data_IF_329940698704
#
_entry.id   IF_329940698704
#
_cell.length_a   1.000
_cell.length_b   1.000
_cell.length_c   1.000
_cell.angle_alpha   90.00
_cell.angle_beta   90.00
_cell.angle_gamma   90.00
#
_symmetry.space_group_name_H-M   'P 1'
#
loop_
_entity.id
_entity.type
_entity.pdbx_description
1 polymer ?
#
# COMPACT_ATOMS: atom_id res chain seq x y z
N UNK A 1 1.72 -36.23 -13.64
CA UNK A 1 1.56 -35.23 -12.50
C UNK A 1 0.28 -35.76 -12.18
N UNK A 2 -1.11 -35.68 -13.40
CA UNK A 2 -2.31 -35.10 -13.23
C UNK A 2 -3.05 -36.91 -12.40
N UNK A 3 -2.41 -37.78 -12.77
CA UNK A 3 -2.86 -38.95 -12.30
C UNK A 3 -2.66 -39.15 -10.79
N UNK A 4 -1.44 -38.82 -10.45
CA UNK A 4 -0.95 -38.54 -8.92
C UNK A 4 -1.96 -37.77 -8.07
N UNK A 5 -2.46 -36.54 -8.44
CA UNK A 5 -3.11 -35.22 -7.76
C UNK A 5 -4.61 -36.40 -7.77
N UNK A 6 -5.06 -36.78 -8.94
CA UNK A 6 -6.28 -37.46 -8.94
C UNK A 6 -6.68 -39.06 -7.94
N UNK A 7 -5.29 -39.39 -7.90
CA UNK A 7 -5.05 -40.32 -6.56
C UNK A 7 -5.04 -39.57 -5.48
N UNK A 8 -4.37 -38.80 -4.77
CA UNK A 8 -4.50 -38.11 -3.77
C UNK A 8 -5.54 -37.30 -3.71
N UNK A 9 -6.34 -36.51 -4.65
CA UNK A 9 -7.87 -36.38 -4.70
C UNK A 9 -8.82 -37.39 -4.30
N UNK A 10 -8.87 -38.65 -4.50
CA UNK A 10 -9.74 -39.89 -4.08
C UNK A 10 -9.55 -40.62 -3.31
N UNK A 11 -8.34 -40.54 -2.62
CA UNK A 11 -7.68 -41.54 -1.68
C UNK A 11 -8.90 -41.62 -0.61
N UNK A 12 -9.37 -42.32 0.13
CA UNK A 12 -10.32 -42.27 1.15
C UNK A 12 -9.07 -41.55 2.58
N UNK A 13 -9.38 -40.58 3.20
CA UNK A 13 -8.62 -40.05 4.79
C UNK A 13 -9.02 -41.11 5.86
N UNK A 14 -9.76 -42.37 5.32
CA UNK A 14 -9.47 -43.15 6.64
C UNK A 14 -8.75 -43.89 6.61
N UNK A 15 -8.42 -44.48 5.24
CA UNK A 15 -7.07 -45.48 4.58
C UNK A 15 -5.50 -44.79 5.26
N UNK A 16 -4.86 -45.46 6.18
CA UNK A 16 -3.76 -44.36 6.46
C UNK A 16 -2.39 -45.22 5.65
N UNK A 17 -2.60 -46.15 4.94
CA UNK A 17 -1.68 -46.57 3.71
C UNK A 17 -1.49 -46.09 2.89
N UNK A 18 -2.55 -46.38 2.05
CA UNK A 18 -2.86 -45.22 0.87
C UNK A 18 -2.88 -43.71 0.89
N UNK A 19 -3.23 -43.15 1.64
CA UNK A 19 -2.38 -41.43 2.43
C UNK A 19 -1.11 -41.91 2.14
N UNK A 20 -0.07 -42.24 3.00
CA UNK A 20 1.12 -42.66 2.81
C UNK A 20 1.52 -42.93 1.69
N UNK A 21 1.46 -43.92 0.71
CA UNK A 21 1.88 -44.18 -0.59
C UNK A 21 1.70 -42.78 -1.26
N UNK A 22 0.46 -42.41 -1.30
CA UNK A 22 -0.06 -41.18 -2.23
C UNK A 22 0.81 -40.17 -2.18
N UNK A 23 0.69 -39.39 -0.58
CA UNK A 23 1.62 -38.80 -0.56
C UNK A 23 3.23 -39.37 -1.06
N UNK A 24 3.66 -39.97 -0.14
CA UNK A 24 4.99 -40.41 -0.61
C UNK A 24 5.05 -39.98 -1.88
N UNK A 25 4.83 -40.76 -3.11
CA UNK A 25 4.47 -40.47 -4.22
C UNK A 25 4.51 -39.10 -4.86
N UNK A 26 3.87 -38.49 -4.05
CA UNK A 26 3.14 -36.81 -4.31
C UNK A 26 4.78 -35.87 -3.93
N UNK A 27 5.29 -36.24 -2.86
CA UNK A 27 6.26 -35.65 -2.94
C UNK A 27 7.62 -35.45 -3.36
N UNK A 28 7.97 -37.21 -3.78
CA UNK A 28 8.92 -37.18 -4.89
C UNK A 28 8.55 -36.65 -5.99
N UNK A 29 7.49 -36.74 -6.90
CA UNK A 29 7.07 -35.56 -7.82
C UNK A 29 7.23 -34.38 -7.46
N UNK A 30 6.88 -33.63 -6.59
CA UNK A 30 7.26 -32.44 -6.11
C UNK A 30 9.25 -32.06 -6.45
N UNK A 31 9.90 -32.67 -5.94
CA UNK A 31 11.13 -32.36 -6.39
C UNK A 31 11.82 -32.85 -7.40
N UNK A 32 11.05 -33.60 -8.75
CA UNK A 32 11.09 -33.76 -9.93
C UNK A 32 10.94 -33.13 -10.86
N UNK A 33 9.50 -32.07 -10.43
CA UNK A 33 8.85 -31.18 -11.53
C UNK A 33 9.29 -29.76 -11.10
N UNK A 34 10.27 -28.79 -10.60
CA UNK A 34 10.45 -27.83 -10.28
C UNK A 34 10.10 -26.87 -10.72
N UNK A 35 10.07 -26.96 -12.27
CA UNK A 35 10.33 -25.39 -13.16
C UNK A 35 8.63 -25.43 -14.50
N UNK A 36 7.84 -26.65 -14.33
CA UNK A 36 7.09 -26.44 -15.42
C UNK A 36 5.74 -26.18 -14.90
N UNK A 37 5.03 -26.31 -13.80
CA UNK A 37 3.86 -26.10 -13.38
C UNK A 37 3.78 -25.56 -11.47
N UNK A 38 4.87 -24.45 -11.16
CA UNK A 38 4.82 -24.83 -9.86
C UNK A 38 3.61 -23.86 -9.41
N UNK A 39 3.20 -23.30 -10.23
CA UNK A 39 1.64 -22.70 -9.63
C UNK A 39 0.39 -23.95 -9.05
N UNK A 40 0.07 -24.64 -10.20
CA UNK A 40 -0.57 -25.61 -9.84
C UNK A 40 -0.27 -26.68 -8.71
N UNK A 41 0.94 -27.19 -8.91
CA UNK A 41 2.17 -28.01 -7.58
C UNK A 41 1.58 -27.25 -6.00
N UNK A 42 1.76 -26.34 -6.35
CA UNK A 42 1.88 -24.94 -4.93
C UNK A 42 0.41 -25.21 -4.20
N UNK A 43 -0.88 -25.09 -5.21
CA UNK A 43 -2.19 -25.57 -4.65
C UNK A 43 -2.48 -26.71 -4.67
N UNK A 44 -2.01 -27.64 -5.12
CA UNK A 44 -2.04 -29.02 -5.14
C UNK A 44 -1.79 -29.34 -3.56
N UNK A 45 -0.50 -28.70 -3.51
CA UNK A 45 0.14 -28.56 -2.22
C UNK A 45 -0.59 -28.31 -0.54
N UNK A 46 -0.77 -26.82 -0.77
CA UNK A 46 -1.54 -26.33 -0.19
C UNK A 46 -2.87 -27.17 0.39
N UNK A 47 -3.80 -27.70 -0.39
CA UNK A 47 -5.06 -29.06 -0.50
C UNK A 47 -4.04 -30.35 0.77
N UNK A 48 -3.14 -30.21 -0.25
CA UNK A 48 -2.65 -31.91 0.54
C UNK A 48 -2.30 -31.50 2.20
N UNK A 49 -1.61 -30.22 2.36
CA UNK A 49 -1.56 -29.88 3.84
C UNK A 49 -2.33 -29.57 4.55
N UNK A 50 -3.99 -28.82 4.40
CA UNK A 50 -4.80 -28.46 4.90
C UNK A 50 -5.64 -30.07 5.16
N UNK A 51 -5.92 -31.06 4.20
CA UNK A 51 -6.58 -32.18 4.18
C UNK A 51 -5.72 -33.06 5.21
N UNK A 52 -4.26 -33.38 5.37
CA UNK A 52 -3.47 -34.46 5.96
C UNK A 52 -2.41 -33.79 6.75
N UNK A 53 -2.94 -33.02 7.48
CA UNK A 53 -1.66 -32.40 8.15
C UNK A 53 -0.48 -33.62 8.87
N UNK A 54 -1.42 -34.42 9.91
CA UNK A 54 -0.48 -35.57 10.35
C UNK A 54 0.56 -36.17 9.49
N UNK A 55 0.04 -36.58 8.15
CA UNK A 55 1.09 -37.04 7.17
C UNK A 55 2.48 -35.66 6.33
N UNK A 56 1.69 -34.75 6.25
CA UNK A 56 3.08 -33.80 5.76
C UNK A 56 4.22 -33.95 7.46
N UNK A 57 4.22 -34.20 8.07
CA UNK A 57 5.02 -34.00 9.38
C UNK A 57 6.39 -34.61 8.97
N UNK A 58 6.54 -36.02 8.96
CA UNK A 58 7.79 -36.59 7.81
C UNK A 58 8.75 -35.91 6.67
N UNK A 59 7.22 -34.78 5.92
CA UNK A 59 7.79 -34.17 4.83
C UNK A 59 8.01 -32.57 4.86
N UNK A 60 8.07 -32.30 6.49
CA UNK A 60 7.73 -30.57 6.61
C UNK A 60 9.20 -30.20 6.07
N UNK A 61 10.35 -30.98 6.49
CA UNK A 61 11.65 -29.94 5.96
C UNK A 61 12.13 -29.89 4.55
N UNK A 62 11.38 -31.09 3.69
CA UNK A 62 11.81 -30.75 2.35
C UNK A 62 10.34 -29.90 1.81
N UNK A 63 9.14 -29.71 2.05
CA UNK A 63 7.97 -28.78 2.07
C UNK A 63 8.68 -26.86 2.28
N UNK A 64 9.51 -27.33 3.46
CA UNK A 64 10.18 -25.95 4.02
C UNK A 64 11.25 -25.28 2.55
N UNK A 65 12.09 -26.49 2.20
CA UNK A 65 12.88 -26.30 1.59
C UNK A 65 12.55 -25.79 0.04
N UNK A 66 11.55 -26.63 -0.47
CA UNK A 66 10.50 -26.31 -1.55
C UNK A 66 10.29 -24.87 -1.76
N UNK A 67 9.27 -24.27 -0.41
CA UNK A 67 9.15 -23.29 -0.12
C UNK A 67 10.45 -22.26 -0.31
N UNK A 68 10.83 -22.13 0.30
CA UNK A 68 12.27 -21.51 0.64
C UNK A 68 12.63 -20.55 -0.42
N UNK A 69 12.89 -21.45 -1.98
CA UNK A 69 12.99 -20.99 -3.32
C UNK A 69 12.08 -19.45 -3.63
N UNK A 70 10.50 -19.63 -3.67
CA UNK A 70 9.73 -18.71 -3.79
C UNK A 70 9.79 -17.71 -3.24
N UNK A 71 10.51 -17.56 -2.18
CA UNK A 71 11.52 -15.85 -1.58
C UNK A 71 12.32 -15.40 -2.39
N UNK A 72 12.35 -15.49 -3.30
CA UNK A 72 13.19 -15.51 -4.35
C UNK A 72 12.83 -15.34 -5.60
N UNK A 73 11.46 -15.71 -5.64
CA UNK A 73 10.89 -15.99 -7.27
C UNK A 73 10.24 -14.38 -7.75
N UNK A 74 10.12 -13.91 -8.96
CA UNK A 74 9.41 -13.07 -10.01
C UNK A 74 8.49 -13.22 -10.01
N UNK A 75 8.15 -14.34 -10.03
CA UNK A 75 6.59 -14.52 -10.32
C UNK A 75 5.46 -14.09 -8.99
N UNK A 76 4.63 -13.62 -9.24
CA UNK A 76 3.61 -12.77 -8.05
C UNK A 76 2.79 -13.59 -7.64
N UNK A 77 2.28 -14.78 -8.49
CA UNK A 77 1.16 -15.91 -8.26
C UNK A 77 1.43 -16.74 -7.25
N UNK A 78 3.07 -17.50 -7.64
CA UNK A 78 3.81 -18.33 -7.22
C UNK A 78 3.96 -17.97 -5.84
N UNK A 79 4.70 -16.53 -5.13
CA UNK A 79 4.85 -16.60 -4.19
C UNK A 79 3.67 -16.03 -3.42
N UNK A 80 2.36 -16.04 -3.53
CA UNK A 80 1.37 -15.77 -3.03
C UNK A 80 0.85 -17.24 -2.42
N UNK A 81 0.89 -18.14 -3.39
CA UNK A 81 0.79 -19.84 -2.98
C UNK A 81 1.26 -20.23 -2.47
N UNK A 82 2.98 -20.08 -2.52
CA UNK A 82 3.54 -20.75 -1.29
C UNK A 82 3.89 -19.83 -0.22
N UNK A 83 3.27 -18.71 -0.18
CA UNK A 83 2.89 -17.92 1.32
C UNK A 83 1.74 -19.05 1.81
N UNK A 84 0.56 -19.25 0.94
CA UNK A 84 -0.54 -19.52 1.53
C UNK A 84 -0.24 -21.58 2.38
N UNK A 85 1.05 -21.87 1.38
CA UNK A 85 1.04 -23.01 1.76
C UNK A 85 2.39 -23.13 3.05
N UNK A 86 2.54 -21.79 2.69
CA UNK A 86 3.84 -21.26 4.49
C UNK A 86 2.74 -21.47 5.64
N UNK A 87 1.91 -20.58 5.30
CA UNK A 87 0.64 -20.46 6.50
C UNK A 87 -0.17 -21.38 6.56
N UNK A 88 -0.34 -22.69 5.89
CA UNK A 88 -1.50 -23.75 6.26
C UNK A 88 -0.15 -24.48 6.95
N UNK A 89 1.44 -24.58 6.44
CA UNK A 89 2.29 -25.89 6.79
C UNK A 89 2.60 -25.34 8.72
N UNK A 90 2.07 -24.08 8.66
CA UNK A 90 2.40 -23.88 10.90
C UNK A 90 1.43 -24.76 11.38
N UNK A 91 0.32 -25.52 10.09
CA UNK A 91 -0.42 -26.11 11.55
C UNK A 91 0.24 -27.89 11.68
N UNK A 92 0.92 -27.92 11.04
CA UNK A 92 2.18 -29.62 11.00
C UNK A 92 3.04 -29.01 12.20
N UNK A 93 3.09 -29.30 13.04
CA UNK A 93 4.12 -29.72 14.14
C UNK A 93 5.52 -30.10 13.97
N UNK A 94 6.70 -28.77 13.79
CA UNK A 94 7.96 -29.09 13.71
C UNK A 94 8.47 -30.38 14.36
N UNK A 95 8.79 -31.54 13.36
CA UNK A 95 9.32 -32.94 14.03
C UNK A 95 10.22 -32.34 15.45
N UNK A 96 11.36 -31.65 15.68
CA UNK A 96 12.03 -31.15 16.98
C UNK A 96 11.06 -30.39 17.76
N UNK A 97 9.60 -30.10 18.22
CA UNK A 97 9.82 -29.42 18.51
C UNK A 97 8.07 -30.45 19.21
N UNK A 98 8.61 -30.87 20.70
CA UNK A 98 7.34 -31.77 21.15
C UNK A 98 6.55 -30.31 21.69
N UNK A 99 6.64 -29.63 22.07
CA UNK A 99 6.01 -28.35 22.74
C UNK A 99 4.73 -27.59 21.70
N UNK A 100 5.35 -27.57 20.02
CA UNK A 100 4.46 -26.78 19.75
C UNK A 100 3.54 -27.06 19.45
N UNK A 101 2.73 -25.51 19.71
CA UNK A 101 1.04 -25.72 18.83
C UNK A 101 1.27 -24.43 17.65
N UNK A 102 -0.09 -24.82 17.02
CA UNK A 102 -0.39 -24.64 15.78
C UNK A 102 -0.26 -22.67 16.09
N UNK A 103 -0.91 -22.43 17.13
CA UNK A 103 -0.65 -20.76 17.63
C UNK A 103 0.59 -20.30 17.80
N UNK A 104 1.48 -21.43 18.86
CA UNK A 104 2.74 -20.98 18.52
C UNK A 104 4.20 -20.93 17.44
N UNK A 105 3.91 -21.82 16.68
CA UNK A 105 4.19 -21.94 15.57
C UNK A 105 4.16 -20.77 14.34
N UNK A 106 2.65 -20.18 14.11
CA UNK A 106 2.41 -19.22 13.75
C UNK A 106 3.18 -17.97 14.49
N UNK A 107 2.96 -17.65 15.33
CA UNK A 107 3.59 -16.37 16.01
C UNK A 107 5.15 -16.32 16.13
N UNK A 108 5.72 -17.12 16.02
CA UNK A 108 6.97 -17.33 15.58
C UNK A 108 7.68 -17.38 13.85
N UNK A 109 6.63 -17.99 13.59
CA UNK A 109 7.16 -17.46 11.64
C UNK A 109 6.55 -15.98 12.04
N UNK A 110 5.46 -15.23 12.27
CA UNK A 110 5.22 -14.17 11.69
C UNK A 110 6.44 -12.92 12.55
N UNK A 111 6.93 -13.51 13.84
CA UNK A 111 8.13 -12.91 14.00
C UNK A 111 9.14 -12.92 13.19
N UNK A 112 9.75 -14.32 13.04
CA UNK A 112 10.77 -14.63 11.89
C UNK A 112 10.65 -13.59 10.79
N UNK A 113 9.34 -13.77 9.81
CA UNK A 113 9.15 -12.92 8.96
C UNK A 113 9.69 -11.29 9.19
N UNK A 114 9.23 -10.65 10.39
CA UNK A 114 8.97 -9.38 10.66
C UNK A 114 10.71 -8.93 10.80
N UNK A 115 11.39 -10.03 11.76
CA UNK A 115 12.65 -9.98 11.80
C UNK A 115 13.67 -9.52 10.55
N UNK A 116 13.11 -10.82 9.57
CA UNK A 116 13.72 -10.89 8.32
C UNK A 116 13.57 -9.29 7.67
N UNK A 117 12.13 -8.85 7.66
CA UNK A 117 12.69 -7.21 7.01
C UNK A 117 13.02 -6.55 7.59
N UNK A 118 13.02 -6.06 8.69
CA UNK A 118 13.72 -5.46 9.24
C UNK A 118 15.63 -5.55 8.79
N UNK A 119 16.05 -6.76 8.92
CA UNK A 119 17.24 -7.06 7.98
C UNK A 119 17.47 -6.80 6.60
N UNK A 120 16.35 -6.84 6.07
CA UNK A 120 16.68 -6.83 4.59
C UNK A 120 16.40 -5.12 4.52
N UNK A 121 15.53 -4.69 5.16
CA UNK A 121 15.84 -2.98 5.52
C UNK A 121 17.16 -2.65 5.77
N UNK A 122 17.42 -2.82 7.02
CA UNK A 122 19.27 -2.00 7.27
C UNK A 122 20.28 -2.33 6.31
N UNK A 123 20.05 -3.78 5.40
CA UNK A 123 20.54 -3.81 4.18
C UNK A 123 20.78 -3.40 2.77
N UNK A 124 19.20 -3.05 2.54
CA UNK A 124 19.09 -2.05 1.34
C UNK A 124 19.15 -0.89 1.70
N UNK A 125 19.05 -0.16 2.24
CA UNK A 125 18.90 1.32 3.07
C UNK A 125 19.85 1.55 3.88
N UNK A 126 21.22 1.19 3.95
CA UNK A 126 22.17 1.74 4.92
C UNK A 126 22.16 2.78 5.00
N UNK A 127 22.12 3.66 4.23
CA UNK A 127 22.11 5.31 4.70
C UNK A 127 20.46 5.80 5.01
N UNK A 128 19.38 5.13 4.81
CA UNK A 128 18.55 5.85 5.25
C UNK A 128 18.99 5.91 6.70
N UNK A 129 18.44 7.97 7.60
CA UNK A 129 18.46 7.86 8.45
C UNK A 129 17.69 7.13 9.80
N UNK A 130 17.81 6.20 10.46
CA UNK A 130 17.34 5.15 11.12
C UNK A 130 17.33 5.99 12.61
N UNK A 131 15.69 6.29 12.17
CA UNK A 131 15.52 6.65 13.73
C UNK A 131 14.54 5.85 15.00
N UNK A 132 14.67 4.63 14.21
CA UNK A 132 14.00 3.15 15.01
C UNK A 132 15.11 2.25 15.33
N UNK A 133 15.96 2.28 15.85
CA UNK A 133 17.50 1.66 16.15
C UNK A 133 16.55 1.10 16.86
N UNK A 134 16.02 0.19 17.82
CA UNK A 134 15.62 -1.26 18.47
C UNK A 134 15.98 -2.37 17.59
N UNK A 135 16.97 -2.90 17.68
CA UNK A 135 17.80 -3.51 17.50
C UNK A 135 16.84 -5.12 17.77
N UNK A 136 15.88 -5.42 16.86
CA UNK A 136 15.65 -6.78 17.40
C UNK A 136 16.46 -8.29 18.00
N UNK A 137 16.78 -8.34 19.14
CA UNK A 137 17.20 -9.42 19.27
C UNK A 137 17.07 -10.66 18.91
N UNK A 138 18.26 -11.51 17.84
CA UNK A 138 18.24 -12.48 17.06
C UNK A 138 17.33 -13.36 17.57
N UNK A 139 16.49 -13.70 17.17
CA UNK A 139 15.34 -15.08 17.57
C UNK A 139 15.97 -16.33 18.18
N UNK A 140 15.68 -17.05 18.68
CA UNK A 140 16.31 -18.44 19.35
C UNK A 140 16.76 -19.11 18.42
N UNK A 141 18.12 -19.60 18.72
CA UNK A 141 18.30 -21.21 17.87
C UNK A 141 16.87 -21.70 16.87
N UNK A 142 17.41 -20.87 15.40
CA UNK A 142 16.10 -21.18 14.33
C UNK A 142 16.59 -22.69 14.48
N UNK A 143 15.21 -23.52 14.63
CA UNK A 143 14.53 -24.86 14.49
C UNK A 143 14.91 -25.35 13.23
N UNK A 144 14.32 -25.02 12.24
CA UNK A 144 13.57 -24.62 11.07
C UNK A 144 14.19 -24.18 9.74
N UNK A 145 14.26 -25.26 8.51
CA UNK A 145 15.00 -24.15 7.43
C UNK A 145 14.12 -23.31 6.96
N UNK A 146 12.91 -23.27 6.98
CA UNK A 146 13.09 -21.59 7.04
C UNK A 146 13.12 -20.28 7.53
N UNK A 147 13.55 -20.68 9.14
CA UNK A 147 14.00 -19.61 9.94
C UNK A 147 15.14 -19.78 9.88
N UNK A 148 15.94 -20.82 9.30
CA UNK A 148 17.39 -20.25 9.22
C UNK A 148 17.60 -19.41 7.57
N UNK A 149 16.61 -20.04 6.82
CA UNK A 149 16.62 -19.45 5.60
C UNK A 149 16.43 -18.14 5.55
N UNK A 150 15.32 -17.50 6.60
CA UNK A 150 15.11 -15.89 7.04
C UNK A 150 16.18 -15.68 7.83
N UNK A 151 16.58 -15.69 8.49
CA UNK A 151 18.06 -15.30 9.35
C UNK A 151 18.97 -15.17 8.84
N UNK A 152 19.23 -15.92 7.50
CA UNK A 152 20.82 -16.16 6.71
C UNK A 152 20.06 -14.94 5.12
N UNK A 153 19.19 -14.44 5.18
CA UNK A 153 18.57 -13.62 3.64
C UNK A 153 19.25 -12.93 3.08
N UNK A 154 20.67 -12.11 3.80
CA UNK A 154 20.90 -11.08 3.35
C UNK A 154 22.63 -11.97 2.76
N UNK A 155 22.95 -12.97 3.14
CA UNK A 155 24.45 -13.77 3.28
C UNK A 155 24.80 -14.43 2.17
N UNK A 156 23.94 -15.03 1.08
CA UNK A 156 23.74 -15.64 0.12
C UNK A 156 24.38 -15.23 -0.82
N UNK A 157 24.75 -13.84 -1.17
CA UNK A 157 24.80 -12.87 -2.34
C UNK A 157 26.30 -12.43 -3.18
N UNK A 158 27.03 -13.00 -3.70
CA UNK A 158 28.17 -12.80 -4.31
C UNK A 158 28.27 -11.74 -5.77
N UNK A 159 27.34 -11.13 -6.17
CA UNK A 159 27.30 -10.11 -6.79
C UNK A 159 26.87 -9.03 -6.66
N UNK A 160 27.16 -7.80 -6.98
CA UNK A 160 27.06 -6.52 -6.09
C UNK A 160 25.12 -5.81 -6.60
N UNK A 161 25.44 -5.61 -7.84
CA UNK A 161 24.38 -5.13 -8.83
C UNK A 161 22.78 -5.70 -8.93
N UNK A 162 23.25 -7.29 -8.91
CA UNK A 162 21.87 -8.34 -8.62
C UNK A 162 22.05 -8.69 -7.00
N UNK A 163 22.98 -8.37 -6.23
CA UNK A 163 22.32 -8.33 -4.76
C UNK A 163 21.19 -7.16 -4.52
N UNK A 164 20.95 -5.94 -4.83
CA UNK A 164 20.50 -5.29 -4.85
C UNK A 164 18.87 -5.13 -4.73
N UNK A 165 19.03 -5.49 -6.44
CA UNK A 165 17.42 -5.94 -6.90
C UNK A 165 16.60 -7.13 -6.77
N UNK A 166 18.19 -8.12 -6.12
CA UNK A 166 17.66 -9.75 -5.32
C UNK A 166 16.96 -9.37 -4.02
N UNK A 167 17.48 -8.17 -3.57
CA UNK A 167 16.86 -7.91 -1.74
C UNK A 167 16.14 -7.15 -1.71
N UNK A 168 15.42 -6.42 -3.09
CA UNK A 168 14.12 -5.59 -3.01
C UNK A 168 13.17 -6.75 -3.29
N UNK A 169 13.71 -7.39 -3.98
CA UNK A 169 12.25 -8.80 -4.65
C UNK A 169 12.20 -9.49 -2.89
N UNK A 170 13.40 -9.77 -2.42
CA UNK A 170 12.75 -10.23 -1.23
C UNK A 170 12.10 -9.38 -0.34
N UNK A 171 12.56 -8.68 0.06
CA UNK A 171 11.96 -7.57 0.89
C UNK A 171 10.16 -7.75 0.21
N UNK A 172 9.66 -7.67 -0.59
CA UNK A 172 8.13 -7.73 -1.58
C UNK A 172 7.64 -9.06 -1.03
N UNK A 173 8.33 -9.92 -2.10
CA UNK A 173 7.75 -11.37 -1.04
C UNK A 173 7.47 -11.33 -0.03
N UNK A 174 8.38 -11.21 0.93
CA UNK A 174 8.35 -11.57 2.70
C UNK A 174 7.30 -10.53 2.40
N UNK A 175 6.79 -9.29 2.28
CA UNK A 175 5.55 -8.38 3.09
C UNK A 175 4.27 -8.80 2.10
N UNK A 176 4.19 -9.87 0.83
CA UNK A 176 3.58 -10.68 0.22
C UNK A 176 3.00 -12.15 1.65
N UNK A 177 3.60 -12.78 1.94
CA UNK A 177 4.18 -13.38 2.86
C UNK A 177 3.32 -12.99 4.33
N UNK A 178 3.30 -11.92 4.52
CA UNK A 178 2.89 -11.39 5.79
C UNK A 178 1.35 -11.52 5.82
N UNK A 179 1.26 -10.31 4.45
CA UNK A 179 -0.38 -10.35 3.89
C UNK A 179 -1.10 -11.93 3.78
N UNK A 180 -0.52 -12.51 3.25
CA UNK A 180 -1.12 -14.20 2.85
C UNK A 180 -1.58 -14.54 4.33
N UNK A 181 -0.31 -14.56 5.49
CA UNK A 181 -0.64 -14.89 6.41
C UNK A 181 -1.73 -14.13 7.60
N UNK A 182 -1.52 -12.76 7.47
CA UNK A 182 -3.31 -12.37 8.05
C UNK A 182 -4.23 -12.68 7.72
N UNK A 183 -4.54 -12.86 5.72
CA UNK A 183 -5.83 -12.56 5.38
C UNK A 183 -5.95 -14.06 5.30
N UNK A 184 -5.60 -15.17 5.01
CA UNK A 184 -6.14 -16.47 4.63
C UNK A 184 -6.30 -17.19 6.04
N UNK A 185 -7.47 -18.57 5.88
CA UNK A 185 -8.10 -18.99 7.03
C UNK A 185 -7.16 -19.90 7.37
N UNK A 186 -7.35 -19.78 8.81
CA UNK A 186 -6.03 -20.71 9.97
C UNK A 186 -7.43 -21.57 10.70
N UNK A 187 -7.46 -22.64 10.76
CA UNK A 187 -8.14 -23.75 11.88
C UNK A 187 -8.02 -23.05 13.15
N UNK A 188 -7.44 -21.99 14.01
CA UNK A 188 -6.94 -21.82 14.99
C UNK A 188 -7.25 -20.34 15.35
N UNK A 189 -7.57 -19.62 16.32
CA UNK A 189 -7.74 -18.22 16.28
C UNK A 189 -6.01 -17.57 16.19
N UNK A 190 -5.82 -16.47 15.80
CA UNK A 190 -4.02 -15.98 15.35
C UNK A 190 -4.22 -15.59 16.01
N UNK A 191 -2.30 -15.69 16.98
CA UNK A 191 -2.28 -14.96 17.77
C UNK A 191 -1.61 -13.36 17.33
N UNK A 192 -1.88 -12.40 16.82
CA UNK A 192 -1.74 -11.21 15.78
C UNK A 192 -1.17 -10.58 16.75
N UNK A 193 0.01 -9.72 16.54
CA UNK A 193 0.48 -8.76 17.68
C UNK A 193 0.84 -7.67 16.61
N UNK A 194 -0.11 -6.47 17.02
CA UNK A 194 -0.36 -5.68 15.54
C UNK A 194 0.61 -4.84 15.97
N UNK A 195 1.26 -4.21 16.83
CA UNK A 195 2.48 -3.46 17.00
C UNK A 195 3.69 -4.21 16.66
N UNK A 196 3.95 -5.21 16.51
CA UNK A 196 5.46 -5.83 15.45
C UNK A 196 4.60 -5.48 14.50
N UNK A 197 3.82 -5.63 14.01
CA UNK A 197 3.24 -5.53 12.10
C UNK A 197 3.94 -4.04 12.03
N UNK A 198 3.26 -2.91 12.84
CA UNK A 198 3.05 -1.76 12.48
C UNK A 198 4.65 -1.06 12.74
N UNK A 199 5.32 -1.69 13.36
CA UNK A 199 6.70 -1.22 13.50
C UNK A 199 7.10 -1.71 12.44
N UNK A 200 6.87 -2.70 11.39
CA UNK A 200 7.59 -2.47 10.15
C UNK A 200 7.11 -2.11 9.43
N UNK A 201 5.81 -2.12 9.21
CA UNK A 201 5.32 -0.80 8.29
C UNK A 201 6.07 0.58 8.52
N UNK A 202 5.84 1.15 9.58
CA UNK A 202 6.10 2.64 10.12
C UNK A 202 7.88 2.61 9.50
N UNK A 203 8.55 1.79 9.96
CA UNK A 203 10.09 1.65 9.06
C UNK A 203 10.39 1.35 7.75
N UNK A 204 9.31 0.80 6.85
CA UNK A 204 9.52 0.93 5.82
C UNK A 204 8.66 2.37 4.67
N UNK A 205 7.90 2.89 5.57
CA UNK A 205 7.45 4.14 5.41
C UNK A 205 8.51 5.31 5.43
N UNK A 206 9.45 5.05 6.45
CA UNK A 206 10.41 5.85 6.74
C UNK A 206 11.92 5.99 6.35
N UNK A 207 11.64 5.21 4.92
CA UNK A 207 12.60 4.93 3.77
C UNK A 207 12.43 6.15 3.37
N UNK A 208 13.73 6.41 2.86
CA UNK A 208 14.09 7.83 1.64
C UNK A 208 15.29 7.76 1.05
N UNK A 209 14.98 7.32 -0.05
CA UNK A 209 16.70 7.58 -0.97
C UNK A 209 17.34 8.59 -0.90
N UNK A 210 18.20 9.34 -0.63
CA UNK A 210 19.39 10.23 -1.34
C UNK A 210 19.47 9.96 -2.59
N UNK A 211 19.24 9.05 -3.25
CA UNK A 211 19.70 8.97 -4.86
C UNK A 211 18.42 8.71 -6.03
N UNK A 212 18.30 9.25 -6.41
CA UNK A 212 17.31 9.49 -8.12
C UNK A 212 17.17 7.77 -8.41
N UNK A 213 18.10 6.82 -8.02
CA UNK A 213 18.34 5.62 -8.81
C UNK A 213 17.40 4.62 -8.03
N UNK A 214 16.72 4.82 -7.23
CA UNK A 214 16.15 3.66 -6.50
C UNK A 214 14.42 4.13 -5.97
N UNK A 215 14.20 5.34 -6.65
CA UNK A 215 13.30 6.16 -6.62
C UNK A 215 11.72 4.99 -6.85
N UNK A 216 11.24 4.49 -8.32
CA UNK A 216 10.66 3.30 -8.13
C UNK A 216 10.92 2.14 -7.45
N UNK A 217 11.78 1.86 -7.27
CA UNK A 217 11.97 0.60 -6.37
C UNK A 217 11.29 0.74 -4.84
N UNK A 218 11.36 1.89 -4.04
CA UNK A 218 11.23 2.70 -2.85
C UNK A 218 9.02 2.69 -3.44
N UNK A 219 9.12 3.19 -3.85
CA UNK A 219 7.30 3.02 -4.39
C UNK A 219 7.03 1.82 -3.99
N UNK A 220 7.34 0.96 -5.02
CA UNK A 220 6.82 -0.54 -5.05
C UNK A 220 7.00 -1.03 -3.33
N UNK A 221 7.88 -0.77 -2.41
CA UNK A 221 8.05 -1.25 -1.23
C UNK A 221 7.06 -0.41 -0.52
N UNK A 222 6.97 1.11 -0.62
CA UNK A 222 6.04 1.64 0.38
C UNK A 222 4.34 1.60 -0.20
N UNK A 223 3.88 1.07 -1.52
CA UNK A 223 2.94 0.66 -2.08
C UNK A 223 2.64 -0.92 -1.00
N UNK A 224 3.65 -1.51 -1.36
CA UNK A 224 3.23 -2.74 -0.56
C UNK A 224 3.20 -2.80 0.87
N UNK A 225 3.90 -2.33 1.61
CA UNK A 225 3.82 -2.01 3.01
C UNK A 225 2.24 -1.07 3.42
N UNK A 226 1.58 -0.68 3.09
CA UNK A 226 0.39 0.46 2.54
C UNK A 226 -0.39 -0.85 2.71
N UNK A 227 -0.29 -1.99 1.38
CA UNK A 227 -1.16 -3.27 1.42
C UNK A 227 -1.13 -4.10 2.72
N UNK A 228 -0.11 -4.33 3.41
CA UNK A 228 0.22 -4.55 4.42
C UNK A 228 -0.56 -4.11 5.74
N UNK A 229 -0.72 -3.00 5.41
CA UNK A 229 -1.93 -2.17 6.31
C UNK A 229 -2.93 -2.44 6.51
N UNK A 230 -3.58 -2.14 4.67
CA UNK A 230 -5.00 -2.53 4.60
C UNK A 230 -5.30 -4.48 4.96
N UNK A 231 -4.07 -5.28 4.68
CA UNK A 231 -4.50 -7.02 4.96
C UNK A 231 -4.76 -6.90 6.62
N UNK A 232 -4.15 -6.03 7.34
CA UNK A 232 -3.78 -5.75 8.94
C UNK A 232 -5.58 -5.26 9.61
N UNK A 233 -5.88 -3.98 8.74
CA UNK A 233 -7.25 -3.40 8.80
C UNK A 233 -8.57 -4.30 8.53
N UNK A 234 -7.86 -5.07 7.75
CA UNK A 234 -9.53 -6.28 6.71
C UNK A 234 -9.48 -7.24 8.34
N UNK A 235 -8.51 -7.30 8.99
CA UNK A 235 -8.61 -8.64 9.79
C UNK A 235 -8.55 -8.66 11.21
N UNK A 236 -7.93 -7.55 11.75
CA UNK A 236 -8.75 -6.60 12.83
C UNK A 236 -9.68 -5.76 13.08
N UNK A 237 -9.86 -5.36 12.33
CA UNK A 237 -11.09 -4.25 12.07
C UNK A 237 -11.01 -3.36 13.09
N UNK A 238 -12.18 -3.18 13.99
CA UNK A 238 -12.31 -2.63 15.20
C UNK A 238 -10.97 -2.66 16.21
N UNK A 239 -10.47 -4.03 16.16
CA UNK A 239 -9.19 -4.17 17.10
C UNK A 239 -8.66 -3.32 17.13
N UNK A 240 -8.10 -2.64 16.17
CA UNK A 240 -7.34 -1.72 15.44
C UNK A 240 -7.31 -0.30 16.32
N UNK A 241 -8.29 -0.15 16.58
CA UNK A 241 -8.96 1.35 17.17
C UNK A 241 -7.73 1.84 17.99
N UNK A 242 -7.40 1.14 19.15
CA UNK A 242 -6.28 1.93 19.85
C UNK A 242 -5.25 2.28 19.22
N UNK A 243 -4.60 1.53 18.22
CA UNK A 243 -3.86 2.61 17.13
C UNK A 243 -3.92 3.42 15.70
N UNK A 244 -5.27 3.82 16.12
CA UNK A 244 -5.58 4.57 15.20
C UNK A 244 -4.74 5.71 14.95
N UNK A 245 -4.34 6.22 15.66
CA UNK A 245 -3.49 7.69 15.24
C UNK A 245 -2.36 7.26 15.06
N UNK A 246 -1.97 6.14 14.97
CA UNK A 246 -1.02 5.80 14.21
C UNK A 246 -0.92 5.58 13.12
N UNK A 247 -2.39 5.10 12.31
CA UNK A 247 -2.53 4.69 11.01
C UNK A 247 -2.81 6.27 10.14
N UNK A 248 -3.54 7.27 10.96
CA UNK A 248 -3.24 8.16 10.07
C UNK A 248 -2.00 8.84 10.38
N UNK A 249 -1.45 8.64 11.16
CA UNK A 249 0.34 9.34 11.02
C UNK A 249 1.11 8.70 9.94
N UNK A 250 0.74 7.65 9.59
CA UNK A 250 1.77 7.13 8.34
C UNK A 250 0.81 7.25 7.25
N UNK A 251 -0.26 7.65 6.88
CA UNK A 251 -0.58 7.83 5.84
C UNK A 251 -0.20 9.72 5.55
N UNK A 252 -0.44 10.01 6.48
CA UNK A 252 -0.29 11.23 6.32
C UNK A 252 1.56 11.39 5.86
N UNK A 253 2.41 10.90 6.78
CA UNK A 253 3.65 10.88 6.22
C UNK A 253 4.02 10.34 5.27
N UNK A 254 3.08 9.49 4.31
CA UNK A 254 3.21 9.14 2.92
C UNK A 254 3.08 10.18 1.86
N UNK A 255 1.64 10.76 2.14
CA UNK A 255 1.66 11.92 1.37
C UNK A 255 2.32 13.11 1.30
N UNK A 256 2.95 13.39 2.74
CA UNK A 256 4.03 14.88 2.81
C UNK A 256 4.76 14.39 1.79
N UNK A 257 5.40 12.37 1.92
CA UNK A 257 6.78 12.03 1.15
C UNK A 257 6.14 12.19 -0.92
N UNK A 258 5.28 12.14 -0.82
CA UNK A 258 4.64 12.13 -2.05
C UNK A 258 4.80 13.61 -3.02
N UNK A 259 3.92 14.36 -1.91
CA UNK A 259 4.30 15.73 -2.35
C UNK A 259 5.30 16.11 -2.72
N UNK A 260 6.36 15.89 -1.30
CA UNK A 260 7.86 16.47 -1.63
C UNK A 260 8.68 15.99 -3.08
N UNK A 261 8.41 14.34 -3.61
CA UNK A 261 9.20 14.00 -4.98
C UNK A 261 8.04 13.67 -5.53
N UNK A 262 7.29 14.39 -6.59
CA UNK A 262 6.29 14.69 -7.69
C UNK A 262 7.07 13.45 -8.76
N UNK A 263 6.57 12.29 -9.05
CA UNK A 263 6.90 11.52 -9.84
C UNK A 263 5.80 10.94 -10.20
N UNK A 264 5.45 9.95 -11.55
CA UNK A 264 4.50 9.09 -12.18
C UNK A 264 4.86 7.61 -10.91
N UNK A 265 5.64 7.49 -10.17
CA UNK A 265 5.48 6.19 -9.49
C UNK A 265 4.97 6.82 -8.14
N UNK A 266 5.34 8.11 -7.70
CA UNK A 266 4.70 8.63 -6.19
C UNK A 266 2.97 8.95 -6.39
N UNK A 267 2.90 9.10 -7.87
CA UNK A 267 1.17 9.20 -7.78
C UNK A 267 0.57 7.76 -7.68
N UNK A 268 1.21 6.58 -7.99
CA UNK A 268 0.51 5.71 -7.32
C UNK A 268 0.36 5.28 -6.06
N UNK A 269 1.67 5.46 -5.62
CA UNK A 269 1.80 5.55 -4.00
C UNK A 269 0.70 6.72 -2.74
N UNK A 270 0.87 7.58 -3.82
CA UNK A 270 -0.19 8.67 -3.42
C UNK A 270 -2.01 8.02 -3.38
N UNK A 271 -2.18 7.43 -4.39
CA UNK A 271 -3.73 6.87 -4.66
C UNK A 271 -3.99 5.53 -3.42
N UNK A 272 -3.15 4.80 -3.49
CA UNK A 272 -2.85 3.57 -2.70
C UNK A 272 -3.47 4.44 -1.32
N UNK A 273 -2.34 5.56 -0.77
CA UNK A 273 -2.47 6.07 0.31
C UNK A 273 -3.96 6.54 0.63
N UNK A 274 -4.56 7.18 -0.32
CA UNK A 274 -6.23 7.87 -0.05
C UNK A 274 -7.26 6.50 -0.21
N UNK A 275 -6.57 5.04 -0.84
CA UNK A 275 -7.29 3.58 -1.12
C UNK A 275 -7.45 3.32 1.00
N UNK A 276 -6.00 2.87 1.52
CA UNK A 276 -6.14 2.71 2.14
C UNK A 276 -6.29 3.54 3.71
N UNK A 277 -6.26 4.20 3.83
CA UNK A 277 -7.13 5.78 4.79
C UNK A 277 -8.64 5.32 4.38
N UNK A 278 -9.10 4.97 3.04
CA UNK A 278 -10.86 5.19 2.63
C UNK A 278 -11.41 3.12 3.31
N UNK A 279 -10.14 2.68 3.18
CA UNK A 279 -10.48 1.54 4.08
C UNK A 279 -10.79 1.15 5.28
N UNK A 280 -9.57 2.53 6.00
CA UNK A 280 -9.63 2.23 7.88
C UNK A 280 -10.60 3.08 8.37
N UNK A 281 -11.55 4.44 7.19
CA UNK A 281 -12.43 5.21 7.68
C UNK A 281 -13.87 4.02 7.62
N UNK A 282 -13.91 3.69 6.60
CA UNK A 282 -15.15 2.89 6.37
C UNK A 282 -15.12 1.68 7.97
N UNK A 283 -14.21 1.00 8.18
CA UNK A 283 -13.83 0.50 9.31
C UNK A 283 -14.83 0.98 10.98
N UNK A 284 -13.96 2.43 10.82
CA UNK A 284 -14.00 3.12 11.87
C UNK A 284 -15.65 3.51 12.25
N UNK A 285 -16.29 3.51 11.48
CA UNK A 285 -18.15 3.90 11.15
C UNK A 285 -18.97 5.16 11.50
N UNK A 286 -18.07 5.46 12.94
CA UNK A 286 -18.11 6.96 12.94
C UNK A 286 -16.96 7.48 14.04
N UNK A 287 -16.07 7.99 13.61
CA UNK A 287 -14.91 8.78 14.46
C UNK A 287 -15.18 9.63 15.32
N UNK A 288 -15.11 9.80 16.64
CA UNK A 288 -15.49 10.68 17.69
C UNK A 288 -13.87 11.39 17.99
N UNK A 289 -13.48 12.25 17.43
CA UNK A 289 -11.87 12.59 17.93
C UNK A 289 -12.57 13.55 19.38
N UNK A 290 -11.55 12.64 20.26
CA UNK A 290 -10.98 12.80 20.98
C UNK A 290 -10.36 14.40 21.31
N UNK A 291 -10.81 16.06 21.68
CA UNK A 291 -10.45 17.50 22.17
C UNK A 291 -9.33 17.05 22.27
N UNK A 292 -7.83 17.09 21.66
CA UNK A 292 -6.78 17.69 21.52
C UNK A 292 -6.00 17.47 20.60
N UNK A 293 -5.87 18.56 19.69
CA UNK A 293 -4.86 19.26 19.01
C UNK A 293 -4.66 18.64 17.36
N UNK A 294 -5.44 18.47 16.86
CA UNK A 294 -5.23 17.69 15.75
C UNK A 294 -5.47 18.60 14.45
N UNK A 295 -3.73 18.51 13.91
CA UNK A 295 -3.29 19.12 13.03
C UNK A 295 -3.31 17.83 11.72
N UNK A 296 -3.72 17.21 12.01
CA UNK A 296 -4.09 16.15 10.71
C UNK A 296 -5.10 16.00 9.99
N UNK A 297 -5.99 16.58 10.54
CA UNK A 297 -7.50 16.74 9.93
C UNK A 297 -7.21 17.66 8.57
N UNK A 298 -6.47 19.05 9.08
CA UNK A 298 -6.42 19.85 8.48
C UNK A 298 -5.55 19.87 7.20
N UNK A 299 -4.31 19.01 7.47
CA UNK A 299 -3.08 18.77 6.95
C UNK A 299 -4.02 17.96 5.45
N UNK A 300 -4.49 16.53 5.89
CA UNK A 300 -5.63 15.39 5.26
C UNK A 300 -6.18 16.83 3.79
N UNK A 301 -7.37 17.89 4.94
CA UNK A 301 -8.21 18.21 3.88
C UNK A 301 -7.14 19.26 2.60
N UNK A 302 -6.12 19.87 3.43
CA UNK A 302 -5.35 20.71 2.31
C UNK A 302 -4.76 19.49 1.37
N UNK A 303 -4.17 18.21 1.64
CA UNK A 303 -3.76 17.14 0.49
C UNK A 303 -4.92 17.18 -0.55
N UNK A 304 -5.88 16.81 0.05
CA UNK A 304 -6.90 16.37 -0.50
C UNK A 304 -8.03 17.17 -1.68
N UNK A 305 -8.00 18.85 -1.10
CA UNK A 305 -8.00 19.93 -1.57
C UNK A 305 -7.30 20.01 -3.01
N UNK A 306 -6.40 19.92 -2.48
CA UNK A 306 -5.06 20.19 -3.48
C UNK A 306 -5.10 19.09 -5.08
N UNK A 307 -5.17 18.20 -4.67
CA UNK A 307 -5.32 17.12 -5.52
C UNK A 307 -6.54 16.87 -6.14
N UNK A 308 -7.94 17.44 -5.77
CA UNK A 308 -9.00 17.69 -6.55
C UNK A 308 -9.01 18.69 -7.47
N UNK A 309 -8.24 19.74 -7.32
CA UNK A 309 -8.22 21.20 -7.79
C UNK A 309 -7.08 20.79 -9.16
N UNK A 310 -7.72 20.87 -10.40
CA UNK A 310 -6.85 20.74 -11.59
C UNK A 310 -5.72 22.05 -11.46
N UNK A 311 -4.25 21.82 -11.97
CA UNK A 311 -3.38 22.18 -12.25
C UNK A 311 -3.90 23.32 -13.15
N UNK A 312 -4.19 24.19 -12.98
CA UNK A 312 -4.54 24.95 -14.15
C UNK A 312 -3.63 25.49 -15.33
N UNK A 313 -3.78 25.01 -16.48
CA UNK A 313 -2.47 25.44 -17.85
C UNK A 313 -2.73 26.33 -17.42
N UNK A 314 -1.74 26.96 -16.67
CA UNK A 314 -1.55 29.07 -17.20
C UNK A 314 -1.08 28.50 -18.37
N UNK A 315 -1.99 29.38 -19.49
CA UNK A 315 -1.80 29.78 -20.53
C UNK A 315 -1.17 31.14 -20.79
N UNK A 316 0.13 30.63 -20.79
CA UNK A 316 1.32 32.70 -21.06
C UNK A 316 0.51 33.05 -22.78
N UNK A 317 -0.31 34.36 -22.23
CA UNK A 317 -0.36 34.92 -23.61
C UNK A 317 0.84 35.15 -23.73
N UNK A 318 1.43 35.18 -24.94
CA UNK A 318 3.06 35.18 -25.52
C UNK A 318 2.54 36.40 -26.36
N UNK A 319 2.35 37.58 -25.83
CA UNK A 319 2.25 38.76 -26.47
C UNK A 319 3.06 38.67 -27.36
N UNK A 320 2.50 39.17 -28.69
CA UNK A 320 3.39 38.61 -30.15
C UNK A 320 4.44 39.99 -29.66
N UNK A 321 5.08 40.29 -31.09
CA UNK A 321 6.65 40.84 -30.85
C UNK A 321 6.56 41.93 -31.06
N UNK A 322 6.48 42.78 -29.91
CA UNK A 322 6.60 44.19 -29.53
C UNK A 322 8.03 44.80 -30.22
N UNK A 323 7.63 45.93 -31.06
CA UNK A 323 9.10 46.25 -32.20
C UNK A 323 9.77 46.73 -30.85
N UNK A 324 10.90 46.52 -30.52
CA UNK A 324 12.01 46.48 -29.66
C UNK A 324 12.70 46.87 -30.43
N UNK A 325 13.09 47.33 -31.55
CA UNK A 325 14.36 47.03 -32.15
C UNK A 325 15.59 47.89 -31.97
N UNK A 326 15.20 48.94 -31.06
CA UNK A 326 16.54 49.87 -30.84
C UNK A 326 16.94 49.38 -28.95
N UNK A 327 16.95 48.38 -28.53
CA UNK A 327 16.92 48.35 -27.02
C UNK A 327 17.91 47.00 -27.19
N UNK A 328 19.07 47.03 -26.27
CA UNK A 328 20.34 46.26 -25.91
C UNK A 328 19.63 45.12 -25.70
N UNK A 329 20.12 43.96 -25.45
CA UNK A 329 19.93 42.54 -24.95
C UNK A 329 19.84 42.54 -22.95
N UNK A 330 20.59 43.61 -22.86
CA UNK A 330 20.78 44.14 -21.15
C UNK A 330 19.19 44.73 -21.03
N UNK A 331 19.02 45.80 -22.05
CA UNK A 331 18.06 46.60 -21.75
C UNK A 331 16.77 45.96 -21.82
N UNK A 332 16.23 44.72 -23.02
CA UNK A 332 15.39 43.81 -22.89
C UNK A 332 15.36 43.17 -22.02
N UNK A 333 16.01 42.65 -21.32
CA UNK A 333 15.62 41.58 -20.03
C UNK A 333 15.21 42.69 -18.60
N UNK A 334 15.63 43.68 -18.82
CA UNK A 334 15.56 44.29 -17.70
C UNK A 334 14.12 44.97 -17.32
N UNK A 335 13.28 45.35 -19.20
CA UNK A 335 12.10 45.69 -19.26
C UNK A 335 11.08 44.63 -19.35
N UNK A 336 11.04 43.14 -19.70
CA UNK A 336 10.44 42.04 -19.62
C UNK A 336 10.57 42.16 -17.83
N UNK A 337 11.41 41.86 -17.13
CA UNK A 337 11.80 42.18 -15.93
C UNK A 337 10.73 42.78 -14.46
N UNK A 338 11.07 44.38 -15.21
CA UNK A 338 10.17 45.14 -14.53
C UNK A 338 8.57 45.41 -15.18
N UNK A 339 8.22 44.86 -16.11
CA UNK A 339 6.90 44.40 -16.69
C UNK A 339 6.00 43.45 -16.09
N UNK A 340 7.00 42.53 -15.84
CA UNK A 340 6.97 41.10 -14.59
C UNK A 340 6.81 41.69 -13.41
N UNK A 341 7.11 42.65 -12.69
CA UNK A 341 7.13 43.20 -11.26
C UNK A 341 5.51 43.98 -10.79
N UNK A 342 5.46 44.61 -12.37
CA UNK A 342 4.00 45.79 -12.67
C UNK A 342 3.16 45.10 -12.83
N UNK A 343 3.23 44.06 -13.31
CA UNK A 343 2.04 42.88 -13.72
C UNK A 343 1.67 42.65 -11.87
N UNK A 344 0.89 42.80 -11.25
CA UNK A 344 0.64 41.84 -9.86
C UNK A 344 0.41 40.05 -10.02
N UNK A 345 1.27 39.63 -11.10
CA UNK A 345 1.09 38.26 -11.13
C UNK A 345 2.26 37.92 -11.08
N UNK A 346 3.76 38.48 -10.00
CA UNK A 346 5.03 38.23 -9.68
C UNK A 346 4.62 37.07 -8.66
N UNK A 347 3.74 37.01 -8.04
CA UNK A 347 3.85 35.73 -6.52
C UNK A 347 4.02 34.13 -7.38
N UNK A 348 3.57 33.94 -8.70
CA UNK A 348 3.71 32.79 -9.14
C UNK A 348 4.44 32.67 -10.66
N UNK A 349 5.72 33.08 -10.76
CA UNK A 349 6.33 33.31 -12.21
C UNK A 349 7.74 32.25 -11.69
N UNK A 350 7.55 30.89 -12.38
CA UNK A 350 8.85 29.87 -12.63
C UNK A 350 9.56 30.18 -13.54
N UNK A 351 10.74 31.18 -13.46
CA UNK A 351 11.90 30.13 -14.61
C UNK A 351 11.79 29.24 -15.34
N UNK A 352 11.65 29.62 -17.09
CA UNK A 352 12.16 28.56 -17.78
C UNK A 352 12.81 27.15 -16.96
N UNK A 353 11.92 26.06 -17.07
CA UNK A 353 12.40 24.63 -17.45
C UNK A 353 10.82 23.82 -17.59
N UNK A 354 10.67 23.28 -19.01
CA UNK A 354 10.01 22.62 -19.56
C UNK A 354 10.63 21.41 -18.93
N UNK A 355 9.72 20.89 -17.66
CA UNK A 355 9.97 19.44 -17.32
C UNK A 355 9.29 18.92 -16.16
N UNK A 356 7.99 19.30 -16.74
CA UNK A 356 7.06 18.33 -15.97
C UNK A 356 5.32 17.90 -16.20
N UNK A 357 5.42 17.47 -17.70
CA UNK A 357 4.13 16.66 -18.11
C UNK A 357 4.04 15.70 -17.40
N UNK A 358 3.68 15.82 -15.91
CA UNK A 358 2.83 14.15 -15.26
C UNK A 358 1.63 14.64 -16.16
N UNK A 359 1.35 12.73 -17.14
CA UNK A 359 0.21 13.03 -17.84
C UNK A 359 -0.77 13.70 -17.22
N UNK A 360 -1.66 13.87 -18.25
CA UNK A 360 -2.98 14.83 -17.54
C UNK A 360 -4.18 13.11 -16.68
N UNK A 361 -3.73 11.92 -17.45
CA UNK A 361 -4.36 10.71 -16.97
C UNK A 361 -4.15 10.48 -15.55
N UNK A 362 -2.71 10.63 -15.47
CA UNK A 362 -2.33 10.29 -14.18
C UNK A 362 -2.76 11.27 -13.02
N UNK A 363 -2.66 12.70 -13.01
CA UNK A 363 -3.32 13.54 -12.24
C UNK A 363 -5.10 12.95 -11.84
N UNK A 364 -5.74 12.50 -13.27
CA UNK A 364 -7.34 12.17 -13.01
C UNK A 364 -7.40 11.01 -12.14
N UNK A 365 -6.32 10.46 -12.07
CA UNK A 365 -6.23 8.72 -11.54
C UNK A 365 -6.08 9.55 -9.73
N UNK A 366 -5.75 9.99 -9.67
CA UNK A 366 -4.96 10.68 -8.25
C UNK A 366 -6.43 11.60 -7.81
N UNK A 367 -6.55 12.69 -8.34
CA UNK A 367 -8.23 13.49 -8.43
C UNK A 367 -9.80 12.36 -7.89
N UNK A 368 -9.70 11.07 -8.73
CA UNK A 368 -10.29 10.06 -8.15
C UNK A 368 -10.62 9.38 -6.96
N UNK A 369 -9.16 8.95 -6.93
CA UNK A 369 -8.86 8.25 -5.61
C UNK A 369 -8.80 9.52 -4.28
N UNK A 370 -8.28 10.81 -4.43
CA UNK A 370 -9.09 12.08 -3.66
C UNK A 370 -10.56 11.99 -2.84
N UNK A 371 -11.13 11.89 -4.04
CA UNK A 371 -12.68 12.12 -4.43
C UNK A 371 -13.30 10.93 -3.52
N UNK A 372 -13.02 9.81 -3.79
CA UNK A 372 -13.78 8.84 -2.96
C UNK A 372 -13.29 9.02 -1.61
N UNK A 373 -11.92 8.71 -1.41
CA UNK A 373 -11.38 9.36 -0.11
C UNK A 373 -12.16 10.21 0.52
N UNK A 374 -12.44 11.15 0.12
CA UNK A 374 -13.49 12.74 0.44
C UNK A 374 -14.63 12.29 0.80
N UNK A 375 -15.54 11.49 0.23
CA UNK A 375 -16.99 11.22 0.35
C UNK A 375 -16.81 10.16 1.51
N UNK A 376 -15.72 9.45 1.62
CA UNK A 376 -15.74 8.28 3.12
C UNK A 376 -14.99 9.46 4.24
N UNK A 377 -13.93 10.29 4.44
CA UNK A 377 -14.22 11.22 5.16
C UNK A 377 -15.25 12.12 5.72
N UNK A 378 -15.82 13.03 4.69
CA UNK A 378 -16.92 13.35 4.87
C UNK A 378 -18.32 12.70 5.56
N UNK A 379 -18.28 11.39 5.07
CA UNK A 379 -19.83 10.75 5.64
C UNK A 379 -19.29 10.24 7.26
N UNK A 380 -18.10 9.77 7.52
CA UNK A 380 -17.33 8.85 9.12
C UNK A 380 -17.05 10.52 9.41
N UNK A 381 -16.56 11.04 8.88
CA UNK A 381 -16.07 12.94 10.22
C UNK A 381 -16.78 13.76 10.15
N UNK A 382 -17.81 14.32 8.87
CA UNK A 382 -18.19 15.34 8.68
C UNK A 382 -19.04 16.07 9.81
N UNK A 383 -19.82 15.51 10.48
CA UNK A 383 -20.39 16.03 11.71
C UNK A 383 -19.16 16.95 12.66
N UNK A 384 -18.28 16.03 12.86
CA UNK A 384 -17.25 16.33 13.87
C UNK A 384 -15.66 17.40 13.19
N UNK A 385 -16.15 17.25 12.26
CA UNK A 385 -15.07 18.55 11.66
C UNK A 385 -15.48 19.76 12.34
N UNK A 386 -14.31 20.57 11.74
CA UNK A 386 -14.00 22.30 12.09
C UNK A 386 -14.77 23.07 10.96
N UNK A 387 -15.42 23.72 11.55
CA UNK A 387 -16.47 24.57 10.40
C UNK A 387 -15.56 25.26 9.40
N UNK A 388 -14.55 26.05 9.79
CA UNK A 388 -13.69 26.80 9.01
C UNK A 388 -13.07 25.71 7.41
N UNK A 389 -12.41 24.39 7.96
CA UNK A 389 -12.11 23.46 6.81
C UNK A 389 -13.28 22.72 6.46
N UNK A 390 -14.41 22.29 6.75
CA UNK A 390 -15.63 21.63 6.58
C UNK A 390 -16.04 23.13 4.80
N UNK A 391 -15.81 24.03 5.47
CA UNK A 391 -16.33 25.75 4.75
C UNK A 391 -15.29 25.33 3.29
N UNK A 392 -13.91 25.27 3.73
CA UNK A 392 -13.01 25.36 2.99
C UNK A 392 -13.50 23.97 1.75
N UNK A 393 -13.90 22.53 2.21
CA UNK A 393 -14.35 21.55 1.37
C UNK A 393 -15.29 21.71 0.94
N UNK A 394 -16.57 22.50 1.44
CA UNK A 394 -17.52 23.09 0.40
C UNK A 394 -17.41 23.62 -0.78
N UNK A 395 -16.80 24.90 -0.34
CA UNK A 395 -16.41 25.94 -1.61
C UNK A 395 -15.49 25.39 -3.06
N UNK A 396 -14.79 24.75 -2.22
CA UNK A 396 -14.01 23.93 -3.46
C UNK A 396 -14.28 22.70 -4.37
N UNK A 397 -15.22 22.04 -3.91
CA UNK A 397 -16.07 20.86 -3.87
C UNK A 397 -17.31 21.18 -5.26
N UNK A 398 -18.00 22.60 -4.69
CA UNK A 398 -18.89 23.78 -5.23
C UNK A 398 -17.73 24.11 -6.88
N UNK A 399 -16.98 24.73 -6.24
CA UNK A 399 -16.42 25.49 -7.29
C UNK A 399 -15.55 24.16 -8.67
N UNK A 400 -15.22 23.55 -8.15
CA UNK A 400 -14.75 22.31 -8.94
C UNK A 400 -16.08 21.94 -9.77
N UNK A 401 -17.68 21.44 -9.16
CA UNK A 401 -18.60 21.45 -10.11
C UNK A 401 -18.84 22.27 -11.11
N UNK A 402 -19.24 23.76 -10.65
CA UNK A 402 -18.75 24.37 -11.75
C UNK A 402 -18.28 24.31 -12.85
N UNK A 403 -17.12 23.72 -12.59
CA UNK A 403 -16.41 23.49 -14.07
C UNK A 403 -16.38 22.58 -14.69
N UNK A 404 -17.33 22.07 -15.01
CA UNK A 404 -18.00 20.17 -15.17
C UNK A 404 -17.59 20.32 -17.14
N UNK A 405 -17.24 20.84 -17.44
CA UNK A 405 -16.78 21.11 -19.05
C UNK A 405 -15.19 20.65 -18.90
N UNK A 406 -14.61 20.58 -17.94
CA UNK A 406 -13.50 20.47 -17.73
C UNK A 406 -13.12 18.34 -17.59
N UNK A 407 -14.17 18.03 -16.72
CA UNK A 407 -13.96 16.82 -16.47
C UNK A 407 -14.65 15.36 -16.93
N UNK A 408 -13.30 14.13 -16.94
CA UNK A 408 -14.47 12.85 -17.35
C UNK A 408 -15.90 12.72 -16.62
N UNK A 409 -16.92 12.27 -16.79
CA UNK A 409 -18.28 11.60 -16.62
C UNK A 409 -17.79 10.98 -15.28
N UNK A 410 -16.77 10.29 -15.19
CA UNK A 410 -16.63 9.25 -14.06
C UNK A 410 -16.15 10.05 -12.55
N UNK A 411 -15.14 11.47 -13.08
CA UNK A 411 -14.80 12.47 -12.21
C UNK A 411 -16.34 13.30 -11.57
N UNK A 412 -17.11 13.32 -12.70
CA UNK A 412 -18.38 14.24 -12.30
C UNK A 412 -19.60 13.26 -11.09
N UNK A 413 -19.32 12.21 -11.77
CA UNK A 413 -20.05 11.52 -10.78
C UNK A 413 -20.21 11.28 -9.06
N UNK A 414 -18.81 10.99 -8.92
CA UNK A 414 -17.82 10.97 -7.71
C UNK A 414 -17.50 12.56 -6.95
N UNK A 415 -17.23 13.78 -8.01
CA UNK A 415 -17.73 15.23 -7.06
C UNK A 415 -19.26 15.42 -6.69
N UNK A 416 -19.85 14.49 -7.26
CA UNK A 416 -21.71 14.69 -6.60
C UNK A 416 -21.40 13.78 -5.88
N UNK A 417 -21.40 13.23 -5.13
CA UNK A 417 -21.29 12.17 -4.62
C UNK A 417 -20.77 12.73 -3.50
N UNK A 418 -19.38 13.01 -3.44
CA UNK A 418 -18.49 14.16 -2.15
C UNK A 418 -19.47 15.38 -1.95
N UNK A 419 -19.82 15.81 -3.21
CA UNK A 419 -21.27 17.00 -2.73
C UNK A 419 -22.62 16.65 -1.67
N UNK A 420 -22.78 15.40 -2.56
CA UNK A 420 -24.00 14.55 -1.27
C UNK A 420 -23.69 14.51 0.21
N UNK A 421 -22.53 13.81 -0.03
CA UNK A 421 -22.40 13.27 1.34
C UNK A 421 -21.89 14.74 2.49
N UNK A 422 -21.52 16.06 1.85
CA UNK A 422 -21.42 17.15 2.37
C UNK A 422 -22.90 17.99 2.78
N UNK A 423 -23.82 17.84 1.99
CA UNK A 423 -25.55 17.68 2.56
C UNK A 423 -25.93 16.95 3.23
N UNK A 424 -25.03 15.60 3.41
CA UNK A 424 -26.14 14.80 4.39
C UNK A 424 -25.34 14.89 5.82
N UNK A 425 -23.69 15.48 6.43
CA UNK A 425 -22.71 15.41 7.34
C UNK A 425 -22.90 16.86 7.80
N UNK A 426 -23.38 17.72 7.24
CA UNK A 426 -22.95 18.88 8.21
C UNK A 426 -23.17 19.53 9.20
N UNK A 427 -21.92 20.28 9.44
CA UNK A 427 -21.68 20.24 10.80
C UNK A 427 -23.00 21.42 11.52
N UNK A 428 -23.25 21.56 12.38
CA UNK A 428 -24.87 22.48 12.98
C UNK A 428 -24.55 23.71 13.09
N UNK A 429 -23.34 24.23 12.85
CA UNK A 429 -22.92 25.54 12.21
C UNK A 429 -22.38 25.72 11.00
N UNK A 430 -22.53 25.55 10.06
CA UNK A 430 -22.69 25.51 8.50
C UNK A 430 -24.06 25.18 7.79
N UNK A 431 -24.48 25.69 6.83
CA UNK A 431 -25.77 25.89 6.38
C UNK A 431 -25.23 24.59 4.88
N UNK A 432 -25.91 23.64 5.00
CA UNK A 432 -25.38 22.70 4.73
C UNK A 432 -25.43 23.49 2.66
N UNK A 433 -24.62 22.71 1.85
CA UNK A 433 -24.73 22.66 0.51
C UNK A 433 -26.13 22.93 -0.25
N UNK A 434 -27.72 22.53 0.18
CA UNK A 434 -28.54 22.10 -0.79
C UNK A 434 -29.01 23.52 -1.93
N UNK A 435 -28.88 24.27 -1.58
CA UNK A 435 -28.76 25.54 -2.84
C UNK A 435 -28.02 25.28 -3.91
N UNK A 436 -26.95 25.08 -3.69
CA UNK A 436 -25.91 24.79 -4.82
C UNK A 436 -26.10 23.62 -5.20
N UNK A 437 -26.25 22.49 -4.68
CA UNK A 437 -26.51 20.59 -5.29
C UNK A 437 -28.29 20.95 -5.64
N UNK A 438 -29.25 21.84 -5.47
CA UNK A 438 -30.13 21.93 -6.64
C UNK A 438 -29.88 22.44 -7.64
N UNK A 439 -29.61 23.42 -7.70
CA UNK A 439 -28.90 24.45 -8.92
C UNK A 439 -27.67 23.60 -9.90
N UNK A 440 -26.97 22.70 -9.28
CA UNK A 440 -26.31 21.54 -10.33
C UNK A 440 -26.96 20.63 -10.54
N UNK A 441 -28.34 20.08 -9.87
CA UNK A 441 -28.41 19.25 -10.57
C UNK A 441 -29.65 19.40 -11.86
N UNK A 442 -30.05 20.59 -11.79
CA UNK A 442 -31.01 21.33 -12.64
C UNK A 442 -30.38 21.55 -13.73
N UNK A 443 -29.12 22.19 -13.49
CA UNK A 443 -28.33 22.56 -14.68
C UNK A 443 -28.19 20.99 -15.29
N UNK A 444 -27.35 19.95 -14.76
CA UNK A 444 -27.43 18.45 -15.17
C UNK A 444 -28.05 18.01 -15.85
N UNK A 445 -29.47 18.11 -15.38
CA UNK A 445 -30.96 17.44 -16.10
C UNK A 445 -31.10 18.19 -17.24
N UNK A 446 -30.65 19.77 -17.25
CA UNK A 446 -31.40 20.68 -18.50
C UNK A 446 -30.82 20.13 -19.13
N UNK A 447 -29.37 19.53 -19.42
CA UNK A 447 -28.29 19.77 -20.12
C UNK A 447 -28.04 18.09 -21.08
N UNK A 448 -29.05 17.10 -20.75
CA UNK A 448 -29.74 15.77 -21.44
C UNK A 448 -30.72 16.48 -22.55
#
# INVERSE_FOLDING_TARGET
MEQIIKKVHNVDPNNSEEVKEALSSFFQCISKYKELHSHRLLRELQHVINRFPKYCLTHRSNIETFLIRFLSSNNYFNVIEAAKCTHALQQVRPSQEKSATPKTSWRDQMTDLCNAVHTLIGSVYSDAVEVYRDNPKPAKNASTPMAVALADITKKIKDVKDKQSLLHLRLKNILVFIQAMLVDVYPVAKPIQPQTILDVVVRLLSVTSGTKQYDTDICTIKIQALRTLDALVVCLGSNLIPYSPLVFRLVLQTLKWTSDHPTDHTSKVRCTSYNSLGYWLTTLHSHRISDTSNTWEDSLADNIITDITPVKKVVLLTMGPQPTKNLSKKAKRKLVTTQLKESNLAVHAPGENNKTSVSEEVNNEIAIAALECAEIFLTVCGRFLKPATYKLFQESLVRECYNYTLYTNDQLVRLLRALEATRKTAPTGVPPTTQYCLHLYSLLHNSQ
#
